data_IF_489057723023
#
_entry.id   IF_489057723023
#
_cell.length_a   1.000
_cell.length_b   1.000
_cell.length_c   1.000
_cell.angle_alpha   90.00
_cell.angle_beta   90.00
_cell.angle_gamma   90.00
#
_symmetry.space_group_name_H-M   'P 1'
#
loop_
_entity.id
_entity.type
_entity.pdbx_description
1 polymer ?
#
# COMPACT_ATOMS: atom_id res chain seq x y z
N UNK A 1 39.64 7.48 -5.63
CA UNK A 1 38.90 6.56 -6.20
C UNK A 1 37.49 7.10 -5.70
N UNK A 2 36.99 7.45 -7.03
CA UNK A 2 35.08 7.54 -7.11
C UNK A 2 34.32 6.63 -6.17
N UNK A 3 34.05 6.68 -5.55
CA UNK A 3 33.17 5.69 -5.07
C UNK A 3 31.99 5.64 -5.90
N UNK A 4 31.55 4.49 -6.32
CA UNK A 4 30.98 3.66 -7.32
C UNK A 4 29.41 4.06 -6.05
N UNK A 5 29.10 5.05 -6.55
CA UNK A 5 27.10 5.46 -6.15
C UNK A 5 26.75 4.68 -6.58
N UNK A 6 26.42 3.90 -5.20
CA UNK A 6 25.46 2.33 -5.59
C UNK A 6 23.72 3.10 -5.95
N UNK A 7 23.94 2.93 -7.27
CA UNK A 7 22.85 3.87 -8.16
C UNK A 7 21.52 3.00 -7.34
N UNK A 8 21.00 3.58 -6.23
CA UNK A 8 20.20 3.40 -5.68
C UNK A 8 18.29 3.17 -6.33
N UNK A 9 18.16 2.03 -6.84
CA UNK A 9 16.70 2.30 -8.35
C UNK A 9 15.48 2.09 -7.38
N UNK A 10 14.86 3.37 -7.91
CA UNK A 10 14.10 3.82 -7.02
C UNK A 10 12.69 3.26 -7.99
N UNK A 11 11.70 2.18 -7.00
CA UNK A 11 10.40 2.21 -7.76
C UNK A 11 9.21 2.75 -7.42
N UNK A 12 7.98 2.14 -7.98
CA UNK A 12 6.97 2.78 -8.01
C UNK A 12 6.49 2.74 -6.05
N UNK A 13 7.41 1.70 -5.62
CA UNK A 13 6.89 1.40 -4.01
C UNK A 13 7.45 3.07 -3.04
N UNK A 14 8.70 2.95 -3.63
CA UNK A 14 8.82 4.55 -3.05
C UNK A 14 9.07 5.68 -3.59
N UNK A 15 8.02 5.67 -4.82
CA UNK A 15 7.07 7.05 -5.08
C UNK A 15 5.96 6.69 -4.01
N UNK A 16 5.27 6.39 -4.06
CA UNK A 16 3.87 5.54 -3.09
C UNK A 16 4.00 6.18 -1.85
N UNK A 17 5.25 5.85 -1.07
CA UNK A 17 5.42 5.86 0.18
C UNK A 17 6.17 7.92 0.31
N UNK A 18 6.79 8.30 -0.65
CA UNK A 18 7.12 9.55 -0.56
C UNK A 18 5.76 10.55 -0.95
N UNK A 19 4.82 9.96 -1.74
CA UNK A 19 3.83 10.88 -1.59
C UNK A 19 2.96 10.75 -0.27
N UNK A 20 2.91 9.57 -0.12
CA UNK A 20 2.62 9.28 1.64
C UNK A 20 2.70 10.31 2.74
N UNK A 21 4.15 10.50 2.82
CA UNK A 21 5.13 11.67 3.77
C UNK A 21 4.66 12.66 3.15
N UNK A 22 4.44 12.83 2.14
CA UNK A 22 4.18 14.33 1.28
C UNK A 22 3.12 15.11 2.02
N UNK A 23 1.58 13.94 1.89
CA UNK A 23 0.84 14.18 2.22
C UNK A 23 0.73 14.32 4.03
N UNK A 24 1.68 13.47 4.90
CA UNK A 24 1.56 13.61 6.23
C UNK A 24 1.89 15.28 6.53
N UNK A 25 2.80 16.19 5.72
CA UNK A 25 3.16 17.21 6.32
C UNK A 25 1.79 18.35 5.84
N UNK A 26 0.67 17.99 5.52
CA UNK A 26 -0.84 18.49 5.30
C UNK A 26 -1.47 17.84 6.27
N UNK A 27 -1.73 16.44 6.55
CA UNK A 27 -2.57 16.10 7.10
C UNK A 27 -1.61 14.79 8.29
N UNK A 28 -1.30 15.07 9.48
CA UNK A 28 -0.61 14.13 10.33
C UNK A 28 -1.32 12.82 10.10
N UNK A 29 -2.13 12.37 10.06
CA UNK A 29 -2.73 11.05 9.92
C UNK A 29 -2.59 10.29 9.23
N UNK A 30 -2.10 11.05 7.82
CA UNK A 30 -1.63 10.19 7.07
C UNK A 30 0.03 9.96 6.73
N UNK A 31 0.62 8.62 6.50
CA UNK A 31 2.13 8.68 6.64
C UNK A 31 2.24 8.09 5.22
N UNK A 32 3.80 8.02 4.77
CA UNK A 32 3.81 7.03 4.12
C UNK A 32 3.85 5.64 3.82
N UNK A 33 4.10 5.06 5.31
CA UNK A 33 3.66 3.71 5.74
C UNK A 33 2.37 3.64 5.55
N UNK A 34 1.12 4.33 5.94
CA UNK A 34 -0.16 4.19 5.69
C UNK A 34 -0.58 4.11 4.30
N UNK A 35 0.15 4.99 3.45
CA UNK A 35 -0.09 4.57 2.24
C UNK A 35 0.61 3.39 1.15
N UNK A 36 1.85 3.24 1.85
CA UNK A 36 1.90 1.40 1.42
C UNK A 36 1.23 0.31 2.02
N UNK A 37 1.03 0.52 3.04
CA UNK A 37 -0.58 -0.46 3.84
C UNK A 37 -1.36 -0.56 3.00
N UNK A 38 -2.50 0.55 2.50
CA UNK A 38 -3.55 0.48 1.72
C UNK A 38 -3.37 0.20 0.35
N UNK A 39 -1.98 -0.11 -0.25
CA UNK A 39 -1.62 -0.46 -1.46
C UNK A 39 -1.09 -2.18 -1.53
N UNK A 40 -0.55 -2.41 -0.15
CA UNK A 40 0.03 -3.75 0.22
C UNK A 40 -1.90 -4.56 0.71
N UNK A 41 -2.80 -3.94 1.16
CA UNK A 41 -3.68 -4.57 1.37
C UNK A 41 -4.67 -4.95 0.17
N UNK A 42 -4.44 -3.92 -0.72
CA UNK A 42 -5.09 -4.34 -2.18
C UNK A 42 -4.88 -5.00 -3.38
N UNK A 43 -3.54 -4.70 -2.97
CA UNK A 43 -3.08 -5.46 -4.06
C UNK A 43 -2.91 -7.54 -3.21
N UNK A 44 -3.28 -7.75 -2.06
CA UNK A 44 -2.96 -9.10 -1.76
C UNK A 44 -4.11 -9.57 -0.71
N UNK A 45 -4.44 -8.52 -0.27
CA UNK A 45 -5.92 -8.81 0.54
C UNK A 45 -6.76 -9.05 -0.10
N UNK A 46 -7.28 -8.14 -1.25
CA UNK A 46 -8.13 -8.35 -1.76
C UNK A 46 -8.63 -9.38 -3.08
N UNK A 47 -7.69 -9.72 -3.68
CA UNK A 47 -7.68 -10.54 -4.59
C UNK A 47 -7.48 -12.07 -4.03
N UNK A 48 -6.89 -12.35 -2.91
CA UNK A 48 -7.14 -13.13 -2.25
C UNK A 48 -8.66 -13.47 -0.64
N UNK A 49 -9.13 -12.37 -1.17
CA UNK A 49 -10.55 -12.56 -0.99
C UNK A 49 -11.60 -12.90 -1.78
N UNK A 50 -11.65 -12.38 -3.14
CA UNK A 50 -11.94 -12.32 -4.03
C UNK A 50 -12.51 -13.56 -4.31
N UNK A 51 -10.78 -14.40 -4.57
CA UNK A 51 -10.74 -15.91 -4.61
C UNK A 51 -11.91 -16.68 -3.79
N UNK A 52 -11.21 -16.81 -2.14
CA UNK A 52 -11.97 -17.23 -1.20
C UNK A 52 -13.38 -17.18 -1.56
N UNK A 53 -13.92 -16.04 -1.92
CA UNK A 53 -15.38 -15.86 -1.92
C UNK A 53 -15.97 -16.52 -3.75
N UNK A 54 -15.41 -16.60 -4.46
CA UNK A 54 -15.24 -17.42 -5.73
C UNK A 54 -15.69 -18.87 -5.36
N UNK A 55 -14.29 -19.48 -4.33
CA UNK A 55 -14.50 -20.56 -3.49
C UNK A 55 -15.65 -21.30 -2.77
N UNK A 56 -16.74 -19.91 -3.02
CA UNK A 56 -17.71 -20.74 -1.74
C UNK A 56 -17.66 -21.19 -0.37
N UNK A 57 -16.23 -21.16 -0.25
CA UNK A 57 -16.29 -21.39 1.78
C UNK A 57 -17.19 -20.60 2.15
N UNK A 58 -18.61 -20.57 2.22
CA UNK A 58 -19.43 -19.91 3.39
C UNK A 58 -19.05 -19.77 5.08
N UNK A 59 -19.31 -21.28 5.37
CA UNK A 59 -19.52 -21.28 6.74
C UNK A 59 -18.27 -20.84 7.91
N UNK A 60 -17.17 -21.34 7.00
CA UNK A 60 -15.66 -20.86 7.88
C UNK A 60 -15.00 -19.67 7.50
N UNK A 61 -15.72 -18.84 6.13
CA UNK A 61 -15.53 -17.50 5.63
C UNK A 61 -14.98 -16.70 6.26
N UNK A 62 -15.42 -16.06 7.75
CA UNK A 62 -15.26 -15.33 8.30
C UNK A 62 -13.81 -15.60 8.89
N UNK A 63 -13.87 -16.55 9.55
CA UNK A 63 -12.33 -16.76 10.08
C UNK A 63 -11.26 -16.99 9.28
N UNK A 64 -11.52 -17.73 8.36
CA UNK A 64 -10.21 -17.46 7.10
C UNK A 64 -10.05 -16.02 6.89
N UNK A 65 -11.01 -15.27 6.61
CA UNK A 65 -10.39 -13.56 6.10
C UNK A 65 -9.58 -13.30 7.50
N UNK A 66 -10.01 -13.41 9.31
CA UNK A 66 -8.94 -12.72 10.06
C UNK A 66 -7.77 -13.76 9.88
N UNK A 67 -7.89 -15.18 9.30
CA UNK A 67 -6.65 -15.32 9.54
C UNK A 67 -5.62 -15.04 8.72
N UNK A 68 -5.82 -14.88 7.66
CA UNK A 68 -5.58 -14.26 6.30
C UNK A 68 -4.53 -12.88 6.45
N UNK A 69 -5.49 -12.17 7.37
CA UNK A 69 -5.71 -10.76 7.47
C UNK A 69 -4.79 -10.68 8.70
N UNK A 70 -4.38 -11.22 9.38
CA UNK A 70 -3.31 -11.57 10.41
C UNK A 70 -2.10 -11.44 10.04
N UNK A 71 -1.78 -12.55 9.02
CA UNK A 71 -0.85 -13.47 8.52
C UNK A 71 -0.22 -12.37 7.27
N UNK A 72 -0.95 -11.56 6.61
CA UNK A 72 -0.38 -10.24 5.64
C UNK A 72 -0.28 -9.02 6.90
N UNK A 73 -1.08 -9.01 7.84
CA UNK A 73 -0.34 -8.05 8.70
C UNK A 73 0.57 -7.80 9.22
N UNK A 74 1.15 -9.55 9.55
CA UNK A 74 2.44 -9.76 10.45
C UNK A 74 3.63 -9.80 9.08
N UNK A 75 3.10 -10.12 7.98
CA UNK A 75 4.19 -10.03 6.71
C UNK A 75 4.37 -8.52 6.62
N UNK A 76 3.37 -7.51 6.23
CA UNK A 76 3.80 -6.37 6.68
C UNK A 76 4.93 -5.70 7.32
N UNK A 77 4.32 -5.94 8.88
CA UNK A 77 4.92 -5.71 9.43
C UNK A 77 6.67 -6.02 9.50
N UNK A 78 6.83 -7.10 9.20
CA UNK A 78 8.63 -7.54 9.25
C UNK A 78 9.02 -6.67 7.77
N UNK A 79 8.10 -6.89 6.68
CA UNK A 79 8.88 -6.62 4.95
C UNK A 79 9.25 -4.74 5.43
N UNK A 80 7.94 -4.06 6.29
CA UNK A 80 7.82 -2.60 6.26
C UNK A 80 8.96 -2.38 6.90
N UNK A 81 9.79 -2.93 8.27
CA UNK A 81 10.51 -2.30 8.92
C UNK A 81 11.49 -2.82 8.01
N UNK A 82 12.14 -3.67 7.53
CA UNK A 82 13.17 -4.13 6.55
C UNK A 82 13.42 -3.82 5.36
N UNK A 83 12.75 -3.08 4.64
CA UNK A 83 12.41 -2.26 3.36
C UNK A 83 12.54 -0.78 3.40
N UNK A 84 12.26 0.26 4.55
CA UNK A 84 12.20 1.29 4.79
C UNK A 84 12.80 1.40 6.01
N UNK A 85 14.02 1.19 6.33
CA UNK A 85 15.40 1.87 6.51
C UNK A 85 15.79 3.14 6.55
N UNK A 86 16.02 3.45 8.01
CA UNK A 86 16.14 5.28 7.92
C UNK A 86 16.79 5.53 6.30
N UNK A 87 18.19 4.64 6.25
CA UNK A 87 19.01 4.96 4.79
C UNK A 87 18.52 5.27 3.90
N UNK A 88 17.40 4.13 3.70
CA UNK A 88 16.36 4.41 2.36
C UNK A 88 15.19 5.72 2.26
N UNK A 89 14.89 5.64 3.38
CA UNK A 89 13.63 6.99 3.45
C UNK A 89 14.34 8.11 3.42
N UNK A 90 15.88 8.28 3.74
CA UNK A 90 16.67 9.56 3.34
C UNK A 90 16.75 9.51 1.99
N UNK A 91 17.24 8.46 0.91
CA UNK A 91 17.66 8.56 -0.17
C UNK A 91 16.55 8.99 -0.85
N UNK A 92 15.13 8.12 -0.29
CA UNK A 92 14.36 8.47 -1.61
C UNK A 92 13.34 10.19 -1.67
N UNK A 93 13.25 10.90 -0.04
CA UNK A 93 13.13 11.87 0.32
C UNK A 93 14.53 12.77 -0.77
N UNK A 94 15.47 12.77 -0.93
CA UNK A 94 16.59 13.25 -1.39
C UNK A 94 16.41 13.20 -2.81
N UNK A 95 15.63 11.95 -3.08
CA UNK A 95 15.53 11.75 -4.78
C UNK A 95 14.56 12.69 -5.42
N UNK A 96 13.21 12.45 -4.27
CA UNK A 96 12.09 13.73 -4.58
C UNK A 96 12.54 14.95 -4.26
N UNK A 97 12.92 15.33 -3.38
CA UNK A 97 13.38 16.62 -3.13
C UNK A 97 12.35 17.70 -3.97
N UNK A 98 13.44 17.79 -5.25
CA UNK A 98 12.95 19.28 -6.54
C UNK A 98 11.30 18.74 -6.81
N UNK A 99 10.84 17.62 -6.77
CA UNK A 99 9.48 17.15 -7.27
C UNK A 99 8.42 18.12 -6.78
N UNK A 100 7.89 19.31 -7.60
CA UNK A 100 6.52 19.72 -7.03
C UNK A 100 5.31 18.78 -6.69
N UNK A 101 5.32 18.90 -5.36
CA UNK A 101 4.19 17.97 -4.69
C UNK A 101 2.58 18.43 -5.41
N UNK A 102 1.58 17.88 -5.59
CA UNK A 102 0.46 18.29 -5.91
C UNK A 102 -0.56 17.45 -4.70
N UNK A 103 -1.17 17.89 -3.85
CA UNK A 103 -2.07 17.67 -2.98
C UNK A 103 -3.34 16.57 -3.05
N UNK A 104 -3.85 17.08 -4.28
CA UNK A 104 -4.96 16.79 -4.69
C UNK A 104 -4.60 15.27 -5.50
N UNK A 105 -3.41 15.25 -5.85
CA UNK A 105 -2.99 13.97 -6.84
C UNK A 105 -2.24 12.85 -5.68
N UNK A 106 -2.18 13.50 -4.51
CA UNK A 106 -1.48 12.92 -3.33
C UNK A 106 -2.76 12.25 -2.67
N UNK A 107 -4.25 12.96 -2.30
CA UNK A 107 -5.11 12.25 -2.25
C UNK A 107 -6.07 11.28 -2.67
N UNK A 108 -5.94 12.01 -3.89
CA UNK A 108 -6.53 10.61 -4.92
C UNK A 108 -5.38 9.27 -5.24
N UNK A 109 -4.47 9.27 -4.98
CA UNK A 109 -3.59 8.31 -4.95
C UNK A 109 -3.42 7.41 -3.88
N UNK A 110 -3.64 8.21 -2.41
CA UNK A 110 -3.98 7.20 -1.21
C UNK A 110 -5.34 6.52 -1.52
N UNK A 111 -6.88 7.35 -1.73
CA UNK A 111 -8.03 6.96 -1.66
C UNK A 111 -8.51 5.88 -3.15
N UNK A 112 -7.35 6.01 -3.56
CA UNK A 112 -7.59 5.20 -5.55
C UNK A 112 -7.87 3.17 -4.69
N UNK A 113 -6.72 3.17 -3.80
CA UNK A 113 -6.85 1.57 -3.44
C UNK A 113 -8.35 1.31 -3.07
N UNK A 114 -9.12 2.01 -1.46
CA UNK A 114 -10.03 1.98 -1.77
C UNK A 114 -11.63 1.93 -2.51
N UNK A 115 -11.10 3.12 -3.35
CA UNK A 115 -12.75 3.42 -4.91
C UNK A 115 -12.08 2.37 -5.29
N UNK A 116 -11.38 1.28 -6.03
CA UNK A 116 -11.56 0.31 -5.64
C UNK A 116 -11.94 -1.09 -5.71
N UNK A 117 -11.60 -1.28 -4.22
CA UNK A 117 -12.20 -2.58 -3.33
C UNK A 117 -13.42 -2.16 -3.24
N UNK A 118 -14.04 -0.90 -3.05
CA UNK A 118 -15.55 -0.65 -2.84
C UNK A 118 -16.09 -0.98 -4.70
N UNK A 119 -15.74 -0.52 -5.70
CA UNK A 119 -16.12 -0.81 -7.45
C UNK A 119 -16.11 -2.35 -7.53
N UNK A 120 -14.98 -3.20 -6.68
CA UNK A 120 -14.89 -4.40 -6.69
C UNK A 120 -16.35 -5.35 -5.90
N UNK A 121 -16.47 -4.71 -4.44
CA UNK A 121 -17.79 -5.51 -3.55
C UNK A 121 -18.86 -5.51 -4.58
N UNK A 122 -19.12 -4.14 -4.94
CA UNK A 122 -20.36 -3.64 -5.46
C UNK A 122 -20.65 -4.69 -6.42
N UNK A 123 -19.78 -4.32 -7.54
CA UNK A 123 -19.60 -6.01 -9.03
C UNK A 123 -19.77 -7.27 -8.45
N UNK A 124 -18.87 -7.95 -7.50
CA UNK A 124 -19.43 -9.30 -6.90
C UNK A 124 -20.62 -9.48 -6.38
N UNK A 125 -21.04 -8.58 -5.77
CA UNK A 125 -22.69 -8.52 -5.11
C UNK A 125 -23.45 -8.00 -6.31
N UNK A 126 -23.32 -7.34 -7.15
CA UNK A 126 -24.20 -7.47 -8.39
C UNK A 126 -24.54 -8.89 -9.28
N UNK A 127 -23.07 -9.77 -9.19
CA UNK A 127 -23.16 -10.69 -10.42
C UNK A 127 -23.97 -11.57 -9.13
N UNK A 128 -23.60 -11.81 -8.08
CA UNK A 128 -24.42 -12.75 -6.98
C UNK A 128 -25.86 -12.35 -7.29
N UNK A 129 -26.64 -11.77 -7.65
CA UNK A 129 -28.18 -11.84 -7.74
C UNK A 129 -28.04 -12.50 -9.11
#
# INVERSE_FOLDING_TARGET
MKRQENKQRFYLWDYLWWVGERLHEYHLRITGESMLFMYFNFLLYVPVMSLLAFARVYHTFQQCMWGVYLVLALVYVIWGEKLYGVRRRKAVMSHYADRRFKPATGFLLFFLPVMFFVAMIITIVSLMK
#
